data_IF_054159360781
#
_entry.id   IF_054159360781
#
_cell.length_a   1.000
_cell.length_b   1.000
_cell.length_c   1.000
_cell.angle_alpha   90.00
_cell.angle_beta   90.00
_cell.angle_gamma   90.00
#
_symmetry.space_group_name_H-M   'P 1'
#
loop_
_entity.id
_entity.type
_entity.pdbx_description
1 polymer ?
#
# COMPACT_ATOMS: atom_id res chain seq x y z
N UNK A 1 7.07 -14.97 1.11
CA UNK A 1 6.65 -14.62 0.23
C UNK A 1 5.10 -13.57 0.15
N UNK A 2 5.17 -12.63 -0.62
CA UNK A 2 4.14 -11.56 0.04
C UNK A 2 2.83 -11.97 -1.19
N UNK A 3 1.93 -12.31 -0.19
CA UNK A 3 0.45 -12.88 -0.63
C UNK A 3 -0.40 -11.67 -1.36
N UNK A 4 -0.80 -11.16 -2.84
CA UNK A 4 -2.03 -10.76 -3.49
C UNK A 4 -2.87 -11.49 -2.98
N UNK A 5 -3.71 -10.74 -2.21
CA UNK A 5 -4.88 -10.96 -1.12
C UNK A 5 -6.37 -10.09 -2.27
N UNK A 6 -5.92 -8.67 -2.28
CA UNK A 6 -7.29 -8.18 -3.25
C UNK A 6 -6.74 -7.15 -3.89
N UNK A 7 -7.41 -7.05 -5.76
CA UNK A 7 -7.34 -6.01 -6.72
C UNK A 7 -8.33 -4.87 -6.15
N UNK A 8 -7.86 -3.88 -5.76
CA UNK A 8 -9.36 -2.53 -5.74
C UNK A 8 -9.78 -2.60 -7.43
N UNK A 9 -11.04 -2.05 -7.76
CA UNK A 9 -11.49 -2.15 -9.08
C UNK A 9 -11.49 -0.30 -9.57
N UNK A 10 -11.17 0.06 -8.11
CA UNK A 10 -11.32 1.97 -8.39
C UNK A 10 -9.85 2.38 -9.01
N UNK A 11 -9.68 2.93 -9.81
CA UNK A 11 -8.48 3.85 -9.80
C UNK A 11 -8.09 4.78 -8.93
N UNK A 12 -7.46 5.06 -8.30
CA UNK A 12 -7.15 5.86 -6.95
C UNK A 12 -6.31 7.15 -7.35
N UNK A 13 -6.35 8.57 -7.46
CA UNK A 13 -5.91 9.25 -7.71
C UNK A 13 -4.73 10.62 -6.63
N UNK A 14 -3.75 11.12 -7.12
CA UNK A 14 -3.57 11.71 -6.07
C UNK A 14 -3.81 13.68 -6.40
N UNK A 15 -3.13 14.19 -5.86
CA UNK A 15 -3.46 15.65 -6.01
C UNK A 15 -3.25 16.12 -7.39
N UNK A 16 -2.26 16.07 -8.27
CA UNK A 16 -2.00 16.54 -9.50
C UNK A 16 -3.23 14.87 -10.44
N UNK A 17 -3.53 14.22 -10.45
CA UNK A 17 -4.93 13.51 -10.81
C UNK A 17 -4.22 12.60 -11.41
N UNK A 18 -2.88 12.35 -11.11
CA UNK A 18 -2.21 10.40 -11.45
C UNK A 18 -2.56 9.57 -10.97
N UNK A 19 -3.11 8.76 -12.14
CA UNK A 19 -3.93 7.46 -11.23
C UNK A 19 -2.70 5.98 -10.70
N UNK A 20 -3.34 5.46 -9.84
CA UNK A 20 -2.44 4.52 -9.66
C UNK A 20 -3.83 3.28 -9.67
N UNK A 21 -3.41 2.08 -9.89
CA UNK A 21 -3.87 0.60 -9.57
C UNK A 21 -3.67 0.32 -8.31
N UNK A 22 -5.00 0.14 -7.09
CA UNK A 22 -4.01 0.02 -5.56
C UNK A 22 -4.37 -1.84 -5.56
N UNK A 23 -3.89 -2.39 -4.57
CA UNK A 23 -3.72 -3.87 -4.43
C UNK A 23 -3.54 -3.92 -2.84
N UNK A 24 -4.42 -4.86 -2.06
CA UNK A 24 -4.46 -5.16 -0.94
C UNK A 24 -2.89 -6.51 -1.30
N UNK A 25 -2.01 -6.60 -0.31
CA UNK A 25 -0.97 -7.41 0.00
C UNK A 25 -1.11 -7.97 1.47
N UNK A 26 -0.74 -9.04 1.88
CA UNK A 26 -0.30 -9.54 2.95
C UNK A 26 0.30 -10.72 3.50
N UNK A 27 0.82 -10.68 4.60
CA UNK A 27 1.99 -11.49 5.27
C UNK A 27 1.85 -12.49 6.58
N UNK A 28 1.59 -13.65 6.28
CA UNK A 28 1.51 -14.49 8.14
C UNK A 28 2.38 -14.12 8.45
N UNK A 29 2.75 -13.50 9.81
CA UNK A 29 3.72 -13.85 10.94
C UNK A 29 4.18 -14.73 11.62
N UNK A 30 4.93 -15.42 11.79
CA UNK A 30 5.49 -16.50 13.00
C UNK A 30 4.47 -16.76 13.83
N UNK A 31 3.78 -15.47 14.54
CA UNK A 31 2.58 -16.07 15.71
C UNK A 31 1.35 -16.30 15.01
N UNK A 32 1.34 -16.30 13.70
CA UNK A 32 -0.12 -16.49 12.69
C UNK A 32 -1.05 -15.37 12.36
N UNK A 33 -0.52 -14.01 12.80
CA UNK A 33 -1.39 -13.39 12.45
C UNK A 33 -0.62 -12.50 10.91
N UNK A 34 -1.87 -11.88 10.09
CA UNK A 34 -1.46 -11.39 8.84
C UNK A 34 -1.30 -10.20 8.74
N UNK A 35 -0.29 -9.30 8.67
CA UNK A 35 -0.03 -7.78 8.58
C UNK A 35 -0.70 -7.27 6.70
N UNK A 36 -0.82 -6.22 7.04
CA UNK A 36 -1.98 -5.95 5.84
C UNK A 36 -1.04 -4.85 5.05
N UNK A 37 -0.69 -4.37 3.98
CA UNK A 37 -0.55 -3.12 3.21
C UNK A 37 -0.90 -3.04 2.42
N UNK A 38 -0.90 -1.84 1.46
CA UNK A 38 -1.44 -1.12 0.58
C UNK A 38 -0.11 -1.15 -1.00
N UNK A 39 -0.53 -1.60 -2.02
CA UNK A 39 1.02 -1.30 -3.25
C UNK A 39 0.11 -0.47 -4.05
N UNK A 40 -0.14 0.77 -4.82
CA UNK A 40 -0.34 1.92 -5.80
C UNK A 40 0.85 1.57 -6.81
N UNK A 41 0.20 1.02 -7.64
CA UNK A 41 0.96 1.22 -9.46
C UNK A 41 0.46 1.76 -9.86
N UNK A 42 1.60 2.84 -10.09
CA UNK A 42 1.33 4.18 -11.16
C UNK A 42 0.49 3.47 -12.64
N UNK A 43 -0.28 4.07 -13.15
CA UNK A 43 -1.31 3.92 -14.35
C UNK A 43 -0.02 4.43 -15.38
N UNK A 44 0.68 3.77 -16.45
CA UNK A 44 1.75 3.99 -17.50
C UNK A 44 3.09 4.83 -16.87
N UNK A 45 3.70 4.63 -15.73
CA UNK A 45 4.64 4.49 -14.86
C UNK A 45 5.06 3.28 -13.89
N UNK A 46 6.28 3.58 -14.46
CA UNK A 46 6.84 2.25 -13.47
C UNK A 46 7.15 3.24 -12.59
N UNK A 47 6.27 3.07 -11.55
CA UNK A 47 6.58 3.55 -9.94
C UNK A 47 5.41 3.03 -9.00
N UNK A 48 5.97 2.04 -8.11
CA UNK A 48 5.08 1.74 -7.20
C UNK A 48 5.21 2.22 -5.63
N UNK A 49 3.97 3.17 -5.41
CA UNK A 49 4.12 3.20 -3.70
C UNK A 49 3.51 2.33 -3.23
N UNK A 50 4.13 2.07 -1.54
CA UNK A 50 3.59 0.84 -0.94
C UNK A 50 3.36 1.84 0.22
N UNK A 51 2.20 1.63 1.22
CA UNK A 51 1.40 2.33 2.39
C UNK A 51 2.94 1.30 3.48
N UNK A 52 3.01 1.85 4.50
CA UNK A 52 3.19 0.75 5.44
C UNK A 52 2.06 0.10 6.23
N UNK A 53 2.28 -0.50 7.64
CA UNK A 53 0.89 -1.12 7.95
C UNK A 53 0.20 -0.98 7.90
N UNK A 54 -1.28 -1.28 7.02
CA UNK A 54 -2.47 -1.01 7.42
C UNK A 54 -3.64 -1.72 8.43
N UNK A 55 -3.24 -3.20 8.71
CA UNK A 55 -4.01 -3.41 9.50
C UNK A 55 -3.09 -5.18 10.27
N UNK A 56 -3.70 -5.22 11.15
CA UNK A 56 -3.93 -6.80 12.03
C UNK A 56 -4.61 -7.93 11.45
N UNK A 57 -4.82 -8.76 10.89
CA UNK A 57 -6.16 -9.91 10.47
C UNK A 57 -5.66 -11.47 11.11
N UNK A 58 -6.83 -12.04 11.60
CA UNK A 58 -6.16 -13.59 12.74
C UNK A 58 -6.35 -14.80 11.30
N UNK A 59 -6.59 -14.22 10.19
CA UNK A 59 -6.29 -15.38 9.24
C UNK A 59 -6.58 -14.47 7.52
N UNK A 60 -5.93 -15.05 6.52
CA UNK A 60 -6.26 -14.77 4.96
C UNK A 60 -7.88 -14.39 4.92
N UNK A 61 -8.76 -15.02 5.35
CA UNK A 61 -10.46 -14.56 4.82
C UNK A 61 -10.72 -13.80 5.60
N UNK A 62 -9.81 -13.22 6.74
CA UNK A 62 -10.40 -11.72 7.55
C UNK A 62 -9.59 -10.32 6.70
N UNK A 63 -8.02 -11.20 6.01
CA UNK A 63 -7.81 -9.72 5.79
C UNK A 63 -8.52 -9.24 4.15
N UNK A 64 -9.16 -10.58 3.38
CA UNK A 64 -9.89 -10.41 2.49
C UNK A 64 -11.55 -9.83 2.68
N UNK A 65 -11.82 -10.06 3.52
CA UNK A 65 -13.19 -9.26 3.88
C UNK A 65 -12.93 -7.61 4.35
N UNK A 66 -12.00 -7.66 5.29
CA UNK A 66 -11.09 -6.23 5.47
C UNK A 66 -11.11 -5.47 4.18
N UNK A 67 -10.30 -6.17 2.95
CA UNK A 67 -9.56 -5.69 2.06
C UNK A 67 -11.10 -5.02 0.93
N UNK A 68 -12.04 -5.77 1.08
CA UNK A 68 -13.31 -5.64 0.07
C UNK A 68 -14.08 -4.76 0.83
N UNK A 69 -13.84 -4.40 2.22
CA UNK A 69 -14.80 -2.96 2.75
C UNK A 69 -14.14 -1.72 2.66
N UNK A 70 -13.17 -1.56 1.80
CA UNK A 70 -12.56 -0.33 1.82
C UNK A 70 -12.91 0.54 1.23
N UNK A 71 -13.13 1.88 1.29
CA UNK A 71 -13.76 2.99 0.75
C UNK A 71 -12.85 3.48 -0.27
N UNK A 72 -13.51 4.42 -0.84
CA UNK A 72 -12.73 4.87 -2.04
C UNK A 72 -11.61 6.57 -0.73
N UNK A 73 -12.37 6.71 0.04
CA UNK A 73 -11.88 7.53 0.86
C UNK A 73 -10.29 6.94 1.50
N UNK A 74 -10.59 6.17 2.19
CA UNK A 74 -9.21 5.04 2.69
C UNK A 74 -8.09 5.00 1.53
N UNK A 75 -8.45 4.84 0.52
CA UNK A 75 -7.53 4.31 -0.22
C UNK A 75 -7.05 5.56 -0.85
N UNK A 76 -7.59 7.03 -0.94
CA UNK A 76 -6.85 8.38 -0.79
C UNK A 76 -6.12 8.71 0.30
N UNK A 77 -6.74 8.16 1.48
CA UNK A 77 -5.61 8.36 2.78
C UNK A 77 -4.09 7.61 2.33
N UNK A 78 -4.40 6.11 1.85
CA UNK A 78 -3.71 5.89 2.15
C UNK A 78 -2.72 5.85 1.28
N UNK A 79 -2.87 6.53 -0.04
CA UNK A 79 -1.92 7.10 -1.09
C UNK A 79 -1.16 7.93 -1.28
N UNK A 80 -1.67 9.17 -0.09
CA UNK A 80 -1.00 9.88 0.63
C UNK A 80 -0.04 9.70 1.74
N UNK A 81 -0.45 8.69 2.33
CA UNK A 81 0.75 8.15 3.74
C UNK A 81 1.93 7.19 2.64
N UNK A 82 1.68 6.47 2.05
CA UNK A 82 2.63 5.92 0.72
C UNK A 82 3.63 6.58 0.14
N UNK A 83 3.09 7.56 -0.54
CA UNK A 83 3.69 9.18 -1.42
C UNK A 83 4.77 9.57 -0.19
N UNK A 84 4.35 9.96 0.93
CA UNK A 84 5.04 10.55 2.51
C UNK A 84 6.18 9.40 2.55
N UNK A 85 5.67 8.37 2.99
CA UNK A 85 6.83 7.12 2.98
C UNK A 85 7.91 7.42 2.08
N UNK A 86 7.39 7.06 0.91
CA UNK A 86 8.74 7.33 -0.50
C UNK A 86 9.76 8.74 -0.56
N UNK A 87 8.65 9.54 -0.12
CA UNK A 87 9.36 10.66 -0.35
C UNK A 87 10.78 10.91 0.83
N UNK A 88 10.20 10.43 2.22
CA UNK A 88 11.15 10.26 3.15
C UNK A 88 11.78 8.91 2.85
N UNK A 89 12.28 8.01 2.32
CA UNK A 89 12.89 7.54 1.66
C UNK A 89 13.94 7.59 0.88
N UNK A 90 13.26 8.43 0.20
CA UNK A 90 14.27 9.36 -0.82
C UNK A 90 14.95 10.16 -0.22
N UNK A 91 14.61 11.12 0.46
CA UNK A 91 15.32 11.79 1.21
C UNK A 91 16.45 11.15 2.02
N UNK A 92 16.28 10.20 2.90
CA UNK A 92 17.33 9.53 4.00
C UNK A 92 18.42 8.94 2.68
N UNK A 93 17.93 8.53 1.92
CA UNK A 93 19.18 7.68 0.85
C UNK A 93 19.95 8.92 0.29
N UNK A 94 19.89 9.98 0.04
CA UNK A 94 20.39 11.19 -0.71
C UNK A 94 21.37 12.03 1.10
N UNK A 95 20.56 11.77 1.71
CA UNK A 95 21.39 12.47 2.63
C UNK A 95 22.78 11.27 3.31
N UNK A 96 22.28 10.18 3.75
CA UNK A 96 23.30 9.13 3.71
C UNK A 96 24.27 8.38 3.15
N UNK A 97 24.25 9.53 1.16
CA UNK A 97 25.80 9.20 0.57
C UNK A 97 26.45 10.77 0.67
N UNK A 98 25.89 11.48 1.40
CA UNK A 98 27.21 12.73 1.19
C UNK A 98 27.87 12.65 2.67
N UNK A 99 27.62 11.32 3.56
CA UNK A 99 28.64 11.26 4.68
C UNK A 99 30.07 10.10 4.25
#
# INVERSE_FOLDING_TARGET
MNDLVHTCSQVVRDAEGRGYAASVHALERSDGIWETWLEFNGLGRDVTLRSEHESEQPNRRAVLYWASGLQPSYLDGALLRATRARLTELRTMFEGRAA
#
